data_IF_761001424375
#
_entry.id   IF_761001424375
#
_cell.length_a   1.000
_cell.length_b   1.000
_cell.length_c   1.000
_cell.angle_alpha   90.00
_cell.angle_beta   90.00
_cell.angle_gamma   90.00
#
_symmetry.space_group_name_H-M   'P 1'
#
loop_
_entity.id
_entity.type
_entity.pdbx_description
1 polymer ?
#
# COMPACT_ATOMS: atom_id res chain seq x y z
N UNK A 1 3.58 30.69 -24.22
CA UNK A 1 2.88 29.59 -24.69
C UNK A 1 1.87 28.78 -23.61
N UNK A 2 1.19 28.55 -23.46
CA UNK A 2 -0.15 28.32 -23.11
C UNK A 2 0.21 26.65 -22.95
N UNK A 3 0.54 25.59 -22.30
CA UNK A 3 0.31 24.38 -22.64
C UNK A 3 -1.08 23.65 -23.13
N UNK A 4 -1.29 23.07 -24.26
CA UNK A 4 -2.18 22.93 -24.11
C UNK A 4 -3.01 21.88 -23.50
N UNK A 5 -4.71 22.52 -23.13
CA UNK A 5 -5.22 22.25 -21.63
C UNK A 5 -5.39 20.28 -22.14
N UNK A 6 -5.15 19.39 -21.02
CA UNK A 6 -5.62 17.73 -21.47
C UNK A 6 -7.09 17.62 -21.34
N UNK A 7 -7.38 16.62 -22.41
CA UNK A 7 -8.85 16.49 -22.84
C UNK A 7 -9.84 16.14 -21.37
N UNK A 8 -8.89 15.52 -20.43
CA UNK A 8 -9.39 14.98 -19.12
C UNK A 8 -9.00 15.66 -17.55
N UNK A 9 -9.61 16.07 -17.05
CA UNK A 9 -8.15 16.47 -15.76
C UNK A 9 -8.85 15.36 -14.97
N UNK A 10 -7.50 14.61 -14.82
CA UNK A 10 -6.78 13.20 -13.87
C UNK A 10 -7.15 13.35 -11.96
N UNK A 11 -8.13 13.03 -11.21
CA UNK A 11 -8.35 13.55 -9.88
C UNK A 11 -7.71 12.75 -9.37
N UNK A 12 -7.22 11.35 -9.50
CA UNK A 12 -6.44 10.59 -9.24
C UNK A 12 -6.68 9.01 -9.49
N UNK A 13 -5.90 8.42 -9.20
CA UNK A 13 -6.19 6.44 -9.51
C UNK A 13 -7.27 5.91 -8.72
N UNK A 14 -8.21 5.48 -9.66
CA UNK A 14 -9.59 4.94 -9.20
C UNK A 14 -9.52 3.48 -9.19
N UNK A 15 -8.93 2.68 -9.70
CA UNK A 15 -8.66 1.35 -9.48
C UNK A 15 -7.29 0.25 -10.15
N UNK A 16 -6.88 -0.54 -9.62
CA UNK A 16 -5.57 -1.11 -9.92
C UNK A 16 -5.91 -3.02 -9.61
N UNK A 17 -5.19 -3.47 -10.02
CA UNK A 17 -5.71 -5.10 -10.38
C UNK A 17 -4.63 -5.90 -9.83
N UNK A 18 -4.60 -6.66 -8.60
CA UNK A 18 -3.81 -8.04 -8.74
C UNK A 18 -4.46 -9.17 -8.92
N UNK A 19 -3.47 -10.22 -9.54
CA UNK A 19 -3.58 -11.46 -9.81
C UNK A 19 -2.80 -12.84 -8.79
N UNK A 20 -3.89 -13.47 -8.00
CA UNK A 20 -4.07 -13.96 -7.16
C UNK A 20 -4.56 -15.81 -7.58
N UNK A 21 -3.04 -16.51 -6.65
CA UNK A 21 -3.16 -18.04 -7.08
C UNK A 21 -4.91 -18.67 -6.70
N UNK A 22 -4.69 -18.38 -5.59
CA UNK A 22 -6.56 -18.53 -4.83
C UNK A 22 -7.37 -17.30 -4.02
N UNK A 23 -8.55 -17.17 -5.13
CA UNK A 23 -9.35 -16.23 -4.92
C UNK A 23 -10.01 -15.92 -3.26
N UNK A 24 -10.27 -17.12 -2.86
CA UNK A 24 -10.85 -17.45 -0.97
C UNK A 24 -10.04 -16.70 -0.62
N UNK A 25 -8.41 -17.32 -0.44
CA UNK A 25 -7.42 -16.74 0.35
C UNK A 25 -7.16 -15.21 0.42
N UNK A 26 -7.35 -14.68 -0.93
CA UNK A 26 -7.00 -13.50 -0.91
C UNK A 26 -8.12 -12.34 -0.58
N UNK A 27 -9.51 -12.92 -0.64
CA UNK A 27 -10.87 -12.25 -0.16
C UNK A 27 -10.85 -12.23 1.62
N UNK A 28 -10.44 -13.47 2.01
CA UNK A 28 -10.15 -13.82 3.67
C UNK A 28 -8.99 -12.79 3.92
N UNK A 29 -7.97 -12.55 3.45
CA UNK A 29 -6.51 -11.57 3.67
C UNK A 29 -7.35 -10.45 3.24
N UNK A 30 -7.86 -9.74 2.25
CA UNK A 30 -7.87 -8.73 1.92
C UNK A 30 -8.92 -8.40 3.50
N UNK A 31 -10.21 -8.72 3.46
CA UNK A 31 -10.50 -8.14 4.86
C UNK A 31 -10.56 -8.38 5.96
N UNK A 32 -10.03 -9.81 6.14
CA UNK A 32 -10.12 -9.83 7.92
C UNK A 32 -8.58 -9.47 8.51
N UNK A 33 -7.55 -9.48 7.42
CA UNK A 33 -6.26 -8.64 8.11
C UNK A 33 -5.94 -7.12 7.67
N UNK A 34 -6.48 -6.98 6.07
CA UNK A 34 -6.40 -5.11 5.50
C UNK A 34 -7.64 -4.66 5.99
N UNK A 35 -8.57 -5.07 6.61
CA UNK A 35 -9.74 -4.63 6.79
C UNK A 35 -11.21 -3.59 5.70
N UNK A 36 -10.38 -4.35 4.73
CA UNK A 36 -10.53 -3.64 3.63
C UNK A 36 -12.95 -4.04 3.02
N UNK A 37 -13.03 -3.43 2.81
CA UNK A 37 -14.56 -3.45 2.65
C UNK A 37 -14.91 -4.27 1.34
N UNK A 38 -15.48 -5.47 1.00
CA UNK A 38 -15.96 -6.16 0.00
C UNK A 38 -16.86 -4.59 -0.41
N UNK A 39 -16.58 -4.74 -2.03
CA UNK A 39 -17.46 -3.71 -2.49
C UNK A 39 -18.73 -4.79 -3.90
N UNK A 40 -18.18 -6.01 -4.24
CA UNK A 40 -18.60 -7.13 -4.98
C UNK A 40 -17.56 -7.80 -5.36
N UNK A 41 -18.56 -9.38 -5.67
CA UNK A 41 -17.83 -10.42 -6.24
C UNK A 41 -18.20 -11.05 -7.23
N UNK A 42 -18.01 -11.25 -8.34
CA UNK A 42 -18.52 -11.97 -9.30
C UNK A 42 -17.58 -13.78 -9.26
N UNK A 43 -18.61 -14.60 -9.30
CA UNK A 43 -17.86 -15.95 -9.10
C UNK A 43 -17.53 -16.36 -10.12
N UNK A 44 -18.64 -16.09 -11.45
CA UNK A 44 -18.54 -16.79 -12.71
C UNK A 44 -16.76 -16.06 -13.60
N UNK A 45 -16.52 -15.08 -12.83
CA UNK A 45 -15.36 -14.10 -13.61
C UNK A 45 -13.69 -15.13 -12.13
N UNK A 46 -14.19 -15.44 -11.12
CA UNK A 46 -13.68 -15.32 -10.30
C UNK A 46 -12.93 -14.45 -10.09
N UNK A 47 -13.21 -13.09 -9.78
CA UNK A 47 -12.91 -11.68 -9.36
C UNK A 47 -13.76 -11.39 -8.23
N UNK A 48 -13.22 -10.72 -7.03
CA UNK A 48 -13.47 -9.51 -6.31
C UNK A 48 -12.99 -8.40 -6.07
N UNK A 49 -13.66 -7.58 -5.88
CA UNK A 49 -13.71 -6.10 -5.91
C UNK A 49 -13.36 -5.47 -4.17
N UNK A 50 -12.55 -4.40 -4.07
CA UNK A 50 -12.61 -3.69 -2.25
C UNK A 50 -12.27 -2.66 -2.71
N UNK A 51 -12.93 -1.97 -1.58
CA UNK A 51 -13.20 -0.56 -1.58
C UNK A 51 -11.82 -0.20 -0.86
N UNK A 52 -10.91 0.73 -1.48
CA UNK A 52 -9.85 1.28 -0.51
C UNK A 52 -9.72 2.59 0.10
N UNK A 53 -10.62 2.75 1.02
CA UNK A 53 -11.45 3.52 1.67
C UNK A 53 -12.90 3.95 1.57
N UNK A 54 -13.18 4.85 1.86
CA UNK A 54 -14.82 5.40 1.56
C UNK A 54 -15.24 5.01 0.23
N UNK A 55 -16.41 4.03 0.40
CA UNK A 55 -17.04 3.79 -0.77
C UNK A 55 -17.80 4.72 -2.06
N UNK A 56 -17.09 4.12 -3.14
CA UNK A 56 -17.18 4.92 -4.31
C UNK A 56 -15.89 5.96 -4.63
N UNK A 57 -14.89 6.03 -3.63
CA UNK A 57 -13.63 6.27 -3.81
C UNK A 57 -12.96 5.71 -4.62
N UNK A 58 -12.28 4.94 -4.32
CA UNK A 58 -11.16 4.32 -5.06
C UNK A 58 -11.23 2.17 -4.76
N UNK A 59 -10.75 1.37 -5.94
CA UNK A 59 -10.76 0.14 -5.88
C UNK A 59 -9.62 -0.55 -5.89
N UNK A 60 -9.67 -1.67 -5.45
CA UNK A 60 -9.02 -2.88 -5.04
C UNK A 60 -9.51 -4.20 -6.37
N UNK A 61 -9.02 -4.29 -7.66
CA UNK A 61 -10.10 -5.66 -8.14
C UNK A 61 -8.38 -7.07 -7.86
N UNK A 62 -9.01 -8.11 -7.34
CA UNK A 62 -8.34 -9.09 -7.23
C UNK A 62 -9.00 -10.43 -8.18
N UNK A 63 -7.80 -10.61 -8.86
CA UNK A 63 -8.53 -11.48 -10.08
C UNK A 63 -7.89 -12.86 -9.86
N UNK A 64 -8.43 -14.50 -9.89
CA UNK A 64 -8.17 -15.48 -9.77
C UNK A 64 -6.76 -15.96 -11.32
N UNK A 65 -5.61 -16.46 -11.01
CA UNK A 65 -4.87 -16.90 -11.76
C UNK A 65 -5.93 -17.80 -13.33
N UNK A 66 -5.58 -17.50 -14.45
CA UNK A 66 -6.62 -18.05 -15.18
C UNK A 66 -7.54 -16.98 -15.66
N UNK A 67 -7.53 -16.77 -15.06
CA UNK A 67 -9.39 -15.43 -15.02
C UNK A 67 -8.33 -14.13 -15.21
N UNK A 68 -7.16 -13.72 -14.61
CA UNK A 68 -6.56 -12.72 -15.23
C UNK A 68 -6.02 -12.49 -16.14
N UNK A 69 -5.88 -11.22 -17.43
CA UNK A 69 -4.98 -10.83 -18.00
C UNK A 69 -3.50 -11.12 -17.93
N UNK A 70 -2.77 -11.44 -17.13
CA UNK A 70 -1.51 -11.52 -16.62
C UNK A 70 -1.17 -11.89 -15.33
N UNK A 71 -0.39 -12.71 -15.04
CA UNK A 71 0.39 -13.15 -14.06
C UNK A 71 2.10 -12.36 -13.31
N UNK A 72 1.55 -11.71 -12.64
CA UNK A 72 2.95 -10.65 -12.40
C UNK A 72 3.16 -10.38 -10.58
N UNK A 73 4.14 -9.94 -10.23
CA UNK A 73 3.99 -9.65 -8.86
C UNK A 73 4.18 -8.07 -9.12
N UNK A 74 3.01 -7.47 -8.31
CA UNK A 74 2.75 -6.26 -8.48
C UNK A 74 2.84 -5.44 -6.92
N UNK A 75 3.38 -4.17 -6.97
CA UNK A 75 3.45 -3.49 -6.31
C UNK A 75 2.05 -2.29 -5.63
N UNK A 76 1.49 -2.43 -4.55
CA UNK A 76 0.16 -1.70 -4.31
C UNK A 76 0.77 -0.84 -2.96
N UNK A 77 0.43 0.65 -2.64
CA UNK A 77 0.30 1.32 -1.78
C UNK A 77 -0.81 1.64 -1.26
N UNK A 78 -0.86 1.79 0.34
CA UNK A 78 -2.09 2.24 0.75
C UNK A 78 -1.97 3.25 1.48
N UNK A 79 -2.65 4.32 1.49
CA UNK A 79 -2.55 5.73 2.52
C UNK A 79 -3.29 5.33 3.66
N UNK A 80 -2.46 5.94 4.71
CA UNK A 80 -2.99 5.99 6.33
C UNK A 80 -2.87 7.01 6.96
N UNK A 81 -2.71 6.87 8.09
CA UNK A 81 -2.86 8.08 8.91
C UNK A 81 -1.01 7.46 9.58
N UNK A 82 0.05 8.83 9.87
CA UNK A 82 0.96 8.34 11.03
C UNK A 82 1.07 7.34 12.34
N UNK A 83 -0.59 8.03 12.56
CA UNK A 83 -0.10 6.98 13.80
C UNK A 83 -0.64 5.47 13.92
N UNK A 84 -1.44 5.12 12.77
CA UNK A 84 -1.29 4.18 12.04
C UNK A 84 -0.22 2.99 11.95
N UNK A 85 0.00 3.72 11.00
CA UNK A 85 1.56 2.98 10.63
C UNK A 85 2.70 3.09 11.51
N UNK A 86 2.73 3.49 12.30
CA UNK A 86 3.51 3.64 13.73
C UNK A 86 3.38 2.29 14.33
N UNK A 87 1.89 2.06 14.27
CA UNK A 87 1.60 0.70 15.03
C UNK A 87 1.61 -0.57 14.26
N UNK A 88 2.13 -0.49 12.88
CA UNK A 88 1.09 -1.08 11.52
C UNK A 88 2.59 -2.62 11.70
N UNK A 89 3.80 -2.16 12.49
CA UNK A 89 5.15 -3.66 12.58
C UNK A 89 4.25 -4.71 13.76
N UNK A 90 3.43 -4.22 15.06
CA UNK A 90 3.26 -4.73 15.93
C UNK A 90 2.32 -5.73 15.59
N UNK A 91 1.43 -4.91 14.69
CA UNK A 91 -0.23 -5.45 14.44
C UNK A 91 0.03 -6.77 13.41
N UNK A 92 1.12 -6.26 12.31
CA UNK A 92 1.23 -6.89 11.62
C UNK A 92 1.80 -8.83 11.87
N UNK A 93 2.90 -8.22 12.68
CA UNK A 93 3.49 -9.17 13.20
C UNK A 93 2.39 -10.42 14.24
N UNK A 94 1.72 -9.78 14.76
CA UNK A 94 0.12 -10.44 15.84
C UNK A 94 -0.22 -11.49 14.87
N UNK A 95 -0.70 -10.94 13.78
CA UNK A 95 -1.29 -11.97 12.33
C UNK A 95 -0.23 -12.42 11.57
N UNK A 96 0.73 -12.80 11.88
CA UNK A 96 1.58 -13.73 10.96
C UNK A 96 2.34 -13.20 9.66
N UNK A 97 1.95 -11.76 9.39
CA UNK A 97 2.84 -11.23 8.56
C UNK A 97 3.61 -10.37 8.94
N UNK A 98 4.98 -10.75 8.45
CA UNK A 98 6.29 -9.85 8.68
C UNK A 98 6.61 -9.04 7.61
N UNK A 99 6.53 -7.85 8.62
CA UNK A 99 6.93 -6.21 7.98
C UNK A 99 8.19 -6.20 7.26
N UNK A 100 8.60 -5.63 6.74
CA UNK A 100 10.22 -5.30 6.05
C UNK A 100 10.46 -3.68 5.73
N UNK A 101 11.76 -3.42 6.11
CA UNK A 101 11.80 -1.81 5.33
C UNK A 101 12.03 -1.74 4.08
N UNK A 102 12.85 -0.58 3.51
CA UNK A 102 12.97 -0.30 2.27
C UNK A 102 13.82 -1.11 1.47
N UNK A 103 14.70 -1.93 1.98
CA UNK A 103 15.57 -2.53 1.34
C UNK A 103 15.37 -4.17 1.62
N UNK A 104 14.47 -4.64 2.25
CA UNK A 104 13.74 -5.75 2.79
C UNK A 104 14.36 -6.19 3.82
N UNK A 105 15.33 -5.54 4.73
CA UNK A 105 15.41 -5.98 6.20
C UNK A 105 13.73 -5.75 6.83
N UNK A 106 14.43 -7.02 8.06
CA UNK A 106 12.92 -6.89 8.79
C UNK A 106 12.85 -5.70 9.59
N UNK A 107 11.32 -4.81 10.09
CA UNK A 107 11.41 -3.90 9.96
C UNK A 107 10.26 -3.89 11.40
N UNK A 108 11.14 -3.12 12.82
CA UNK A 108 10.35 -2.48 14.04
C UNK A 108 9.69 -1.58 13.73
N UNK A 109 10.02 -1.00 13.24
CA UNK A 109 9.29 0.72 12.93
C UNK A 109 9.13 1.22 11.42
N UNK A 110 8.78 2.34 10.83
CA UNK A 110 8.58 2.33 9.64
C UNK A 110 9.63 3.20 9.22
N UNK A 111 10.17 3.30 8.12
CA UNK A 111 11.28 4.24 7.10
C UNK A 111 10.54 5.12 6.64
N UNK A 112 11.83 6.15 6.76
CA UNK A 112 11.04 7.64 5.85
C UNK A 112 12.17 7.62 4.76
N UNK A 113 11.45 7.78 3.61
CA UNK A 113 11.57 8.19 2.57
C UNK A 113 11.91 9.78 2.08
N UNK A 114 13.16 10.29 2.41
CA UNK A 114 13.76 11.64 2.37
C UNK A 114 13.33 12.69 1.08
N UNK A 115 13.30 12.03 0.18
CA UNK A 115 12.93 13.12 -1.19
C UNK A 115 11.53 13.40 -1.30
N UNK A 116 10.38 12.42 -0.92
CA UNK A 116 9.21 12.33 -0.63
C UNK A 116 8.93 12.10 1.15
N UNK A 117 9.07 12.90 1.90
CA UNK A 117 8.66 12.78 3.52
C UNK A 117 7.50 12.07 3.54
N UNK A 118 7.87 10.71 3.71
CA UNK A 118 6.57 9.68 4.13
C UNK A 118 7.01 8.47 4.39
N UNK A 119 6.11 8.20 6.05
CA UNK A 119 6.82 7.04 6.68
C UNK A 119 6.17 5.52 6.03
N UNK A 120 7.36 4.83 5.59
CA UNK A 120 6.55 3.75 4.63
C UNK A 120 6.99 2.65 5.66
N UNK A 121 5.82 1.14 5.24
CA UNK A 121 6.09 -0.14 5.79
C UNK A 121 5.54 -0.70 4.78
N UNK A 122 6.55 -1.71 4.24
CA UNK A 122 6.08 -3.27 3.29
C UNK A 122 5.79 -4.07 3.82
N UNK A 123 5.46 -5.30 2.91
CA UNK A 123 4.59 -6.54 3.72
C UNK A 123 4.41 -7.23 2.31
N UNK A 124 3.56 -8.56 2.40
CA UNK A 124 3.45 -9.07 1.16
C UNK A 124 2.30 -9.65 1.76
N UNK A 125 1.12 -10.05 0.30
CA UNK A 125 -0.07 -10.66 0.80
C UNK A 125 0.70 -11.92 0.15
N UNK A 126 -0.62 -13.31 0.48
CA UNK A 126 -0.38 -14.53 0.08
C UNK A 126 0.25 -14.91 -1.14
N UNK A 127 0.16 -14.37 -2.24
CA UNK A 127 0.50 -14.32 -3.94
C UNK A 127 1.96 -13.63 -3.83
N UNK A 128 2.52 -12.69 -2.79
CA UNK A 128 4.13 -11.90 -2.71
C UNK A 128 3.81 -11.15 -3.82
N UNK A 129 2.42 -10.11 -3.55
CA UNK A 129 2.65 -8.60 -4.14
C UNK A 129 2.97 -8.15 -2.85
N UNK A 130 3.29 -7.09 -3.58
CA UNK A 130 4.53 -5.82 -2.55
C UNK A 130 3.32 -4.50 -2.24
N UNK A 131 2.88 -5.07 -0.78
CA UNK A 131 2.12 -3.86 -0.07
C UNK A 131 3.07 -3.54 0.49
N UNK A 132 2.28 -2.14 0.57
CA UNK A 132 2.99 -0.73 1.17
C UNK A 132 2.09 0.02 2.31
N UNK A 133 2.12 0.19 3.34
CA UNK A 133 1.44 1.01 3.79
C UNK A 133 2.30 2.60 3.67
N UNK A 134 1.81 3.13 3.88
CA UNK A 134 2.61 4.73 3.12
C UNK A 134 1.62 6.21 4.10
N UNK A 135 2.33 7.04 4.69
CA UNK A 135 2.02 8.28 5.69
C UNK A 135 2.81 9.06 5.29
N UNK A 136 1.99 10.69 4.55
CA UNK A 136 2.89 11.69 4.16
C UNK A 136 3.18 12.49 5.62
N UNK A 137 4.02 13.19 5.56
CA UNK A 137 4.73 13.57 6.45
C UNK A 137 4.21 15.22 6.14
N UNK A 138 4.33 16.24 7.12
CA UNK A 138 4.54 17.41 7.04
C UNK A 138 5.73 18.01 6.43
N UNK A 139 6.51 17.45 6.72
CA UNK A 139 8.21 18.03 6.59
C UNK A 139 8.56 18.19 5.00
N UNK A 140 9.66 19.02 5.30
CA UNK A 140 10.24 19.18 3.98
C UNK A 140 11.07 18.16 3.64
N UNK A 141 11.11 18.08 2.31
CA UNK A 141 12.00 17.16 1.54
C UNK A 141 13.68 17.22 1.72
N UNK A 142 14.26 16.06 2.07
CA UNK A 142 15.15 16.10 2.45
C UNK A 142 15.96 15.10 1.94
N UNK A 143 15.76 14.64 0.35
CA UNK A 143 16.90 13.97 -1.14
C UNK A 143 18.06 13.37 -0.07
N UNK A 144 18.94 14.11 0.43
CA UNK A 144 20.42 13.89 0.98
C UNK A 144 20.16 12.82 2.18
N UNK A 145 19.46 12.95 2.76
CA UNK A 145 19.09 11.94 3.99
C UNK A 145 18.97 10.52 3.65
N UNK A 146 17.93 10.67 2.19
CA UNK A 146 17.98 8.77 1.66
C UNK A 146 16.54 8.60 2.04
N UNK A 147 16.65 6.94 2.51
CA UNK A 147 15.71 6.66 3.41
C UNK A 147 16.59 6.04 4.62
N UNK A 148 16.00 6.21 6.15
CA UNK A 148 16.23 6.30 7.17
C UNK A 148 15.13 5.40 8.07
N UNK A 149 15.19 5.01 9.05
CA UNK A 149 14.20 4.63 10.24
C UNK A 149 13.73 6.05 10.63
N UNK A 150 12.05 5.76 11.05
CA UNK A 150 11.44 7.23 11.16
C UNK A 150 11.74 7.31 12.52
N UNK A 151 12.54 6.72 13.55
CA UNK A 151 13.33 7.51 14.84
C UNK A 151 14.70 7.99 14.62
N UNK A 152 14.97 7.88 13.12
CA UNK A 152 16.19 8.97 12.84
C UNK A 152 15.93 9.90 12.13
N UNK A 153 14.60 10.07 11.20
CA UNK A 153 13.92 10.99 10.49
C UNK A 153 13.78 12.13 12.00
N UNK A 154 13.03 11.57 12.47
CA UNK A 154 12.56 12.57 13.74
C UNK A 154 13.49 13.18 14.70
N UNK A 155 14.95 13.01 14.71
CA UNK A 155 16.02 13.42 15.18
C UNK A 155 16.81 14.49 14.17
N UNK A 156 16.47 14.39 12.55
CA UNK A 156 17.32 14.93 12.10
C UNK A 156 16.41 16.15 11.60
N UNK A 157 15.18 15.77 11.57
CA UNK A 157 14.13 17.31 11.63
C UNK A 157 14.40 17.79 12.93
N UNK A 158 14.02 17.57 13.99
CA UNK A 158 14.42 18.49 15.33
C UNK A 158 15.37 18.95 15.90
N UNK A 159 16.73 18.78 14.64
CA UNK A 159 18.00 19.67 14.61
C UNK A 159 17.82 20.55 14.23
N UNK A 160 17.23 20.82 13.55
CA UNK A 160 16.98 21.80 12.58
C UNK A 160 16.22 23.09 12.99
#
# INVERSE_FOLDING_TARGET
MTSPRPPVQIVGLFETHLTVANLDASVRFYEELLGLELAYRLQDRHVAFFWTGRQGGSMLGVWEAGSAPNTMRLHVAFACSLADILNAPARLRERGVTPFGFYGEPAEEPVVIGWMPAASLYFRDPDGHLLEYVAMLDDAPRPEVGVVPYSAWIRIVSAT
#
